data_IF_186482071111
#
_entry.id   IF_186482071111
#
_cell.length_a   1.000
_cell.length_b   1.000
_cell.length_c   1.000
_cell.angle_alpha   90.00
_cell.angle_beta   90.00
_cell.angle_gamma   90.00
#
_symmetry.space_group_name_H-M   'P 1'
#
loop_
_entity.id
_entity.type
_entity.pdbx_description
1 polymer ?
#
# COMPACT_ATOMS: atom_id res chain seq x y z
N UNK A 1 2.70 8.31 4.18
CA UNK A 1 2.51 7.21 5.16
C UNK A 1 1.53 6.44 5.24
N UNK A 2 1.81 5.17 4.53
CA UNK A 2 1.09 4.32 4.20
C UNK A 2 0.81 3.09 4.80
N UNK A 3 0.36 2.36 5.96
CA UNK A 3 0.25 1.09 7.00
C UNK A 3 -0.52 0.02 6.13
N UNK A 4 -0.21 -1.09 6.90
CA UNK A 4 -0.74 -2.18 6.23
C UNK A 4 -2.47 -1.88 6.60
N UNK A 5 -3.71 -2.28 5.77
CA UNK A 5 -4.55 -2.57 5.94
C UNK A 5 -4.91 -1.05 5.41
N UNK A 6 -4.39 -0.07 4.99
CA UNK A 6 -4.82 1.33 4.14
C UNK A 6 -5.33 0.92 2.75
N UNK A 7 -6.19 1.46 2.17
CA UNK A 7 -7.29 1.26 1.00
C UNK A 7 -6.52 2.57 0.37
N UNK A 8 -5.85 2.36 -1.00
CA UNK A 8 -5.91 2.94 -2.18
C UNK A 8 -6.43 3.64 -3.21
N UNK A 9 -6.41 4.42 -3.90
CA UNK A 9 -7.01 4.57 -5.47
C UNK A 9 -5.26 4.01 -6.27
N UNK A 10 -6.05 3.61 -7.38
CA UNK A 10 -4.92 3.25 -8.12
C UNK A 10 -5.03 4.62 -9.25
N UNK A 11 -3.71 4.62 -9.55
CA UNK A 11 -3.67 6.04 -10.66
C UNK A 11 -2.53 5.69 -12.09
N UNK A 12 -2.47 4.10 -12.27
CA UNK A 12 -2.28 3.81 -13.61
C UNK A 12 -3.33 3.24 -14.18
N UNK A 13 -2.79 2.62 -15.56
CA UNK A 13 -4.12 1.95 -16.63
C UNK A 13 -4.24 0.59 -16.63
N UNK A 14 -3.93 -0.14 -15.52
CA UNK A 14 -3.78 -1.39 -14.73
C UNK A 14 -5.59 -2.09 -14.64
N UNK A 15 -6.38 -1.20 -14.79
CA UNK A 15 -7.72 -1.19 -14.78
C UNK A 15 -7.79 -1.85 -13.26
N UNK A 16 -7.73 -1.70 -12.41
CA UNK A 16 -8.14 -1.57 -11.09
C UNK A 16 -8.44 -0.23 -10.42
N UNK A 17 -9.32 0.24 -9.45
CA UNK A 17 -10.16 0.82 -9.25
C UNK A 17 -9.20 1.15 -7.70
N UNK A 18 -9.34 0.40 -6.78
CA UNK A 18 -8.53 0.94 -5.25
C UNK A 18 -8.03 -0.91 -4.94
N UNK A 19 -6.78 -0.56 -4.58
CA UNK A 19 -6.03 -1.47 -3.55
C UNK A 19 -5.84 -1.41 -2.14
N UNK A 20 -5.58 -2.45 -1.81
CA UNK A 20 -5.47 -2.88 0.15
C UNK A 20 -4.30 -3.19 0.14
N UNK A 21 -3.34 -2.36 0.97
CA UNK A 21 -2.28 -2.95 1.48
C UNK A 21 -1.40 -4.14 2.55
N UNK A 22 -1.31 -5.09 2.42
CA UNK A 22 -0.71 -6.28 3.40
C UNK A 22 0.34 -6.02 3.66
N UNK A 23 1.37 -5.24 2.85
CA UNK A 23 2.51 -5.35 3.99
C UNK A 23 3.63 -4.29 3.60
N UNK A 24 4.32 -3.84 5.01
CA UNK A 24 5.57 -3.18 3.94
C UNK A 24 6.31 -3.22 4.17
N UNK A 25 7.20 -3.11 2.71
CA UNK A 25 8.46 -3.72 2.34
C UNK A 25 9.69 -3.06 2.87
N UNK A 26 10.70 -3.72 3.25
CA UNK A 26 12.33 -2.87 3.86
C UNK A 26 12.53 -3.08 5.05
N UNK A 27 12.31 -4.19 5.66
CA UNK A 27 13.07 -4.31 6.61
C UNK A 27 12.57 -4.87 7.87
N UNK A 28 12.70 -5.03 9.00
CA UNK A 28 12.29 -5.95 10.30
C UNK A 28 11.48 -4.60 10.92
N UNK A 29 10.07 -5.27 11.13
CA UNK A 29 9.26 -3.96 11.91
C UNK A 29 9.22 -2.80 11.05
N UNK A 30 8.99 -2.66 10.04
CA UNK A 30 8.69 -1.65 9.16
C UNK A 30 7.26 -1.34 9.33
N UNK A 31 6.91 -0.18 9.82
CA UNK A 31 5.42 0.03 10.00
C UNK A 31 4.48 0.87 9.15
N UNK A 32 5.57 2.05 8.13
CA UNK A 32 4.88 2.85 7.02
C UNK A 32 6.32 2.86 5.93
N UNK A 33 4.94 2.81 5.06
CA UNK A 33 5.61 3.43 3.91
C UNK A 33 5.58 4.89 3.54
N UNK A 34 6.12 6.09 2.92
CA UNK A 34 6.15 6.93 2.39
C UNK A 34 5.13 7.43 1.79
#
# INVERSE_FOLDING_TARGET
MIQVESRMKVADNSGAREVLVIKVLGGTNRRYAN
#
